data_IF_444958309126
#
_entry.id   IF_444958309126
#
_cell.length_a   1.000
_cell.length_b   1.000
_cell.length_c   1.000
_cell.angle_alpha   90.00
_cell.angle_beta   90.00
_cell.angle_gamma   90.00
#
_symmetry.space_group_name_H-M   'P 1'
#
loop_
_entity.id
_entity.type
_entity.pdbx_description
1 polymer ?
#
# COMPACT_ATOMS: atom_id res chain seq x y z
N UNK A 1 20.04 -14.08 22.73
CA UNK A 1 19.28 -13.02 21.50
C UNK A 1 17.80 -13.61 21.74
N UNK A 2 17.02 -13.95 22.27
CA UNK A 2 15.06 -13.75 22.54
C UNK A 2 15.14 -13.27 23.76
N UNK A 3 15.82 -12.79 24.45
CA UNK A 3 15.35 -11.34 25.50
C UNK A 3 16.25 -10.17 25.30
N UNK A 4 17.16 -10.04 24.57
CA UNK A 4 17.03 -8.75 23.70
C UNK A 4 16.42 -8.17 22.89
N UNK A 5 15.48 -9.14 22.19
CA UNK A 5 14.81 -8.54 21.48
C UNK A 5 13.43 -8.65 21.92
N UNK A 6 12.92 -9.28 23.18
CA UNK A 6 11.60 -8.99 24.32
C UNK A 6 11.57 -7.86 24.68
N UNK A 7 13.49 -7.37 25.28
CA UNK A 7 13.54 -6.07 25.62
C UNK A 7 13.01 -5.29 25.01
N UNK A 8 13.34 -5.10 24.08
CA UNK A 8 13.78 -4.30 23.10
C UNK A 8 12.08 -4.02 22.47
N UNK A 9 11.28 -5.23 21.80
CA UNK A 9 10.07 -4.58 21.64
C UNK A 9 9.21 -4.03 22.47
N UNK A 10 9.50 -4.10 24.08
CA UNK A 10 8.85 -4.10 24.84
C UNK A 10 9.07 -2.50 25.10
N UNK A 11 10.30 -2.14 25.62
CA UNK A 11 10.56 -0.31 25.10
C UNK A 11 10.09 0.04 24.18
N UNK A 12 10.29 -0.37 22.84
CA UNK A 12 9.60 0.43 21.44
C UNK A 12 8.63 -0.02 20.91
N UNK A 13 7.29 -0.45 21.49
CA UNK A 13 6.10 -0.72 20.91
C UNK A 13 5.29 -0.25 20.01
N UNK A 14 6.10 1.14 19.64
CA UNK A 14 5.25 2.03 18.09
C UNK A 14 6.50 1.00 17.09
N UNK A 15 8.30 1.47 17.71
CA UNK A 15 9.02 0.84 16.32
C UNK A 15 8.28 -0.67 16.20
N UNK A 16 8.39 -1.59 16.97
CA UNK A 16 7.66 -2.86 16.57
C UNK A 16 6.61 -3.02 15.67
N UNK A 17 5.69 -2.15 15.85
CA UNK A 17 4.22 -1.48 14.71
C UNK A 17 4.45 -1.15 13.76
N UNK A 18 6.22 -0.75 13.81
CA UNK A 18 6.08 0.02 12.18
C UNK A 18 6.97 -0.89 11.60
N UNK A 19 8.11 -1.42 12.14
CA UNK A 19 8.64 -3.02 11.62
C UNK A 19 7.54 -4.08 11.21
N UNK A 20 6.60 -4.70 12.13
CA UNK A 20 5.73 -5.55 11.26
C UNK A 20 4.91 -4.96 10.22
N UNK A 21 4.34 -3.70 10.34
CA UNK A 21 3.98 -2.55 9.56
C UNK A 21 4.66 -2.56 7.70
N UNK A 22 5.62 -2.31 7.85
CA UNK A 22 6.62 -2.44 6.87
C UNK A 22 6.97 -4.14 6.61
N UNK A 23 7.06 -4.85 7.60
CA UNK A 23 6.95 -6.62 6.70
C UNK A 23 5.74 -6.78 6.10
N UNK A 24 4.47 -6.51 6.63
CA UNK A 24 3.32 -6.73 5.75
C UNK A 24 3.34 -6.24 4.73
N UNK A 25 3.60 -4.87 4.35
CA UNK A 25 3.76 -4.07 3.31
C UNK A 25 4.69 -4.93 1.96
N UNK A 26 5.72 -5.13 2.67
CA UNK A 26 6.63 -5.95 1.84
C UNK A 26 5.84 -7.46 1.47
N UNK A 27 5.53 -8.00 2.29
CA UNK A 27 4.74 -8.87 2.31
C UNK A 27 4.00 -9.06 1.05
N UNK A 28 2.92 -8.14 1.10
CA UNK A 28 1.61 -8.26 -0.02
C UNK A 28 1.89 -7.87 -0.87
N UNK A 29 3.26 -7.06 -1.50
CA UNK A 29 3.49 -6.64 -2.83
C UNK A 29 4.12 -7.73 -3.11
N UNK A 30 4.73 -8.29 -2.31
CA UNK A 30 5.05 -9.75 -3.25
C UNK A 30 4.15 -10.52 -3.90
N UNK A 31 3.03 -10.79 -2.73
CA UNK A 31 1.64 -11.25 -3.42
C UNK A 31 1.10 -10.43 -4.71
N UNK A 32 1.21 -9.38 -4.45
CA UNK A 32 0.57 -8.99 -5.58
C UNK A 32 1.36 -9.04 -6.53
N UNK A 33 2.45 -9.32 -6.59
CA UNK A 33 3.46 -8.99 -7.58
C UNK A 33 3.47 -10.67 -8.25
N UNK A 34 3.35 -11.22 -7.58
CA UNK A 34 2.93 -12.92 -8.01
C UNK A 34 1.70 -13.29 -8.71
N UNK A 35 0.63 -12.59 -7.93
CA UNK A 35 -0.98 -12.67 -8.67
C UNK A 35 -0.87 -11.71 -9.49
N UNK A 36 0.08 -10.92 -9.76
CA UNK A 36 -0.09 -9.89 -11.03
C UNK A 36 0.30 -10.46 -12.53
N UNK A 37 1.64 -11.40 -12.16
CA UNK A 37 2.27 -11.89 -12.96
C UNK A 37 1.56 -13.34 -13.78
N UNK A 38 0.69 -13.85 -12.79
CA UNK A 38 -0.15 -15.58 -13.37
C UNK A 38 -1.06 -14.61 -14.02
N UNK A 39 -1.61 -13.54 -13.62
CA UNK A 39 -2.66 -13.35 -14.55
C UNK A 39 -2.18 -12.50 -15.66
N UNK A 40 -1.36 -11.68 -15.79
CA UNK A 40 -0.66 -11.10 -17.11
C UNK A 40 -0.33 -11.92 -17.74
N UNK A 41 0.82 -13.45 -17.67
CA UNK A 41 1.59 -13.94 -18.36
C UNK A 41 0.30 -15.54 -18.94
N UNK A 42 -0.46 -15.81 -18.11
CA UNK A 42 -1.16 -16.92 -18.09
C UNK A 42 -2.43 -16.79 -18.20
N UNK A 43 -3.81 -15.95 -17.38
CA UNK A 43 -4.72 -15.72 -17.72
C UNK A 43 -5.31 -15.03 -18.51
N UNK A 44 -4.72 -14.00 -18.53
CA UNK A 44 -5.20 -12.49 -19.91
C UNK A 44 -3.57 -12.66 -20.77
N UNK A 45 -3.38 -13.40 -21.14
CA UNK A 45 -1.83 -13.59 -21.97
C UNK A 45 -2.67 -12.97 -23.38
N UNK A 46 -4.05 -13.42 -23.87
CA UNK A 46 -4.57 -13.51 -25.02
C UNK A 46 -5.33 -12.05 -25.32
N UNK A 47 -5.50 -11.25 -23.90
CA UNK A 47 -6.22 -9.82 -23.60
C UNK A 47 -5.31 -8.75 -23.81
N UNK A 48 -3.58 -9.59 -23.79
CA UNK A 48 -2.23 -8.28 -24.17
C UNK A 48 -2.50 -7.53 -25.22
N UNK A 49 -3.32 -8.06 -26.20
CA UNK A 49 -2.76 -7.97 -27.48
C UNK A 49 -4.17 -6.88 -27.95
N UNK A 50 -5.60 -6.61 -27.39
CA UNK A 50 -6.53 -5.87 -26.90
C UNK A 50 -6.13 -4.48 -26.35
N UNK A 51 -5.49 -3.29 -27.32
CA UNK A 51 -5.95 -2.41 -26.45
C UNK A 51 -7.10 -1.85 -25.70
N UNK A 52 -6.41 -0.81 -24.56
CA UNK A 52 -7.89 -0.03 -24.40
C UNK A 52 -7.98 1.12 -24.60
N UNK A 53 -9.49 1.29 -24.99
CA UNK A 53 -9.80 2.74 -25.87
C UNK A 53 -9.75 3.73 -25.41
N UNK A 54 -9.01 4.82 -25.52
CA UNK A 54 -8.74 6.51 -25.74
C UNK A 54 -9.36 6.63 -24.21
N UNK A 55 -8.99 6.46 -22.96
CA UNK A 55 -9.01 6.89 -21.88
C UNK A 55 -7.67 7.52 -21.71
N UNK A 56 -8.07 8.71 -21.15
CA UNK A 56 -6.84 9.97 -20.93
C UNK A 56 -6.46 9.33 -19.27
N UNK A 57 -7.48 8.91 -18.34
CA UNK A 57 -7.21 8.29 -17.34
C UNK A 57 -6.11 7.05 -17.43
N UNK A 58 -6.60 6.17 -17.93
CA UNK A 58 -5.69 4.68 -18.32
C UNK A 58 -4.40 5.12 -18.84
N UNK A 59 -4.39 5.92 -19.94
CA UNK A 59 -3.20 6.45 -20.82
C UNK A 59 -2.63 6.91 -19.48
N UNK A 60 -2.29 8.18 -19.04
CA UNK A 60 -2.11 8.22 -17.72
C UNK A 60 -1.68 7.52 -16.84
N UNK A 61 -2.16 6.71 -16.31
CA UNK A 61 -1.59 5.31 -15.52
C UNK A 61 -0.67 4.50 -15.83
N UNK A 62 -0.43 4.86 -17.40
CA UNK A 62 0.33 3.51 -18.35
C UNK A 62 -0.03 2.36 -18.76
N UNK A 63 -1.96 2.03 -18.89
CA UNK A 63 -2.27 1.22 -18.79
C UNK A 63 -2.58 1.25 -20.60
N UNK A 64 -2.28 0.42 -21.10
CA UNK A 64 -2.28 0.83 -23.03
C UNK A 64 -3.29 -0.97 -23.23
N UNK A 65 -2.99 -1.98 -22.86
CA UNK A 65 -4.01 -3.06 -22.87
C UNK A 65 -4.63 -3.74 -21.75
N UNK A 66 -6.07 -4.49 -22.54
CA UNK A 66 -7.00 -4.59 -21.24
C UNK A 66 -6.48 -5.42 -20.28
N UNK A 67 -6.02 -6.72 -20.78
CA UNK A 67 -4.70 -7.75 -19.79
C UNK A 67 -4.10 -6.69 -18.99
N UNK A 68 -3.18 -6.44 -19.54
CA UNK A 68 -2.47 -5.33 -18.13
C UNK A 68 -4.22 -4.67 -17.25
N UNK A 69 -4.60 -4.06 -17.47
CA UNK A 69 -5.68 -3.57 -16.72
C UNK A 69 -6.29 -4.78 -15.65
N UNK A 70 -6.51 -5.60 -16.45
CA UNK A 70 -7.42 -6.48 -15.35
C UNK A 70 -6.52 -6.65 -14.51
N UNK A 71 -5.54 -7.16 -14.78
CA UNK A 71 -4.09 -8.16 -13.84
C UNK A 71 -3.85 -6.98 -13.12
N UNK A 72 -4.01 -5.75 -13.25
CA UNK A 72 -3.34 -4.90 -12.21
C UNK A 72 -4.07 -4.48 -11.52
N UNK A 73 -6.25 -4.02 -11.81
CA UNK A 73 -6.85 -3.63 -11.42
C UNK A 73 -6.95 -5.27 -10.00
N UNK A 74 -6.62 -6.56 -10.41
CA UNK A 74 -7.53 -7.73 -9.46
C UNK A 74 -6.12 -7.89 -8.77
N UNK A 75 -4.83 -7.69 -9.35
CA UNK A 75 -3.37 -8.15 -7.58
C UNK A 75 -3.55 -7.01 -7.04
N UNK A 76 -3.64 -5.43 -7.49
CA UNK A 76 -4.13 -4.55 -5.93
C UNK A 76 -4.88 -4.29 -5.79
N UNK A 77 -5.66 -4.96 -5.94
CA UNK A 77 -7.36 -5.62 -4.82
C UNK A 77 -6.89 -6.29 -4.20
N UNK A 78 -6.11 -7.33 -4.36
CA UNK A 78 -5.94 -9.03 -3.39
C UNK A 78 -4.46 -8.58 -2.41
N UNK A 79 -4.16 -7.49 -2.98
CA UNK A 79 -2.66 -6.59 -2.57
C UNK A 79 -2.82 -6.04 -1.40
N UNK A 80 -4.07 -4.96 -1.77
CA UNK A 80 -4.23 -4.11 -0.56
C UNK A 80 -5.49 -5.11 0.51
N UNK A 81 -6.07 -5.45 0.29
CA UNK A 81 -7.25 -6.35 0.99
C UNK A 81 -6.32 -7.45 2.21
N UNK A 82 -5.19 -7.90 1.37
CA UNK A 82 -4.35 -9.09 1.90
C UNK A 82 -3.53 -8.07 3.19
N UNK A 83 -3.05 -6.76 2.80
CA UNK A 83 -2.04 -5.79 3.96
C UNK A 83 -3.74 -5.11 4.65
N UNK A 84 -4.93 -4.68 4.30
CA UNK A 84 -5.25 -4.81 5.15
C UNK A 84 -5.72 -5.97 6.41
N UNK A 85 -6.21 -6.89 6.01
CA UNK A 85 -6.42 -8.19 6.30
C UNK A 85 -4.96 -8.44 8.04
N UNK A 86 -3.89 -8.70 7.55
CA UNK A 86 -2.66 -8.46 8.16
C UNK A 86 -2.37 -7.30 9.09
N UNK A 87 -2.72 -6.05 8.65
CA UNK A 87 -2.42 -5.09 9.52
C UNK A 87 -3.53 -5.13 10.72
N UNK A 88 -4.58 -5.68 10.10
CA UNK A 88 -5.76 -5.98 11.19
C UNK A 88 -5.58 -6.55 12.12
N UNK A 89 -5.10 -7.69 11.75
CA UNK A 89 -5.09 -8.99 12.63
C UNK A 89 -3.46 -9.13 13.02
N UNK A 90 -2.50 -8.87 12.73
CA UNK A 90 -1.38 -9.20 13.35
C UNK A 90 -0.20 -7.83 13.59
N UNK A 91 -0.88 -7.02 13.25
CA UNK A 91 0.06 -5.78 13.57
C UNK A 91 -0.54 -4.79 14.69
N UNK A 92 -2.07 -4.47 14.29
CA UNK A 92 -2.52 -3.06 15.22
C UNK A 92 -3.74 -4.15 16.13
N UNK A 93 -4.03 -5.23 15.63
CA UNK A 93 -4.98 -6.31 17.15
C UNK A 93 -6.33 -5.42 16.98
N UNK A 94 -7.14 -4.69 15.89
CA UNK A 94 -8.12 -3.66 16.23
C UNK A 94 -9.62 -4.13 16.37
N UNK A 95 -10.70 -4.07 17.32
CA UNK A 95 -11.37 -4.35 17.45
C UNK A 95 -12.52 -2.94 17.01
N UNK A 96 -12.12 -1.93 15.98
CA UNK A 96 -13.17 -0.92 15.62
C UNK A 96 -13.98 -1.61 14.91
N UNK A 97 -15.03 -0.94 14.08
CA UNK A 97 -16.08 -1.55 13.25
C UNK A 97 -15.23 -1.78 11.84
N UNK A 98 -15.55 -3.08 11.50
CA UNK A 98 -14.67 -3.83 10.49
C UNK A 98 -15.33 -3.19 9.18
N UNK A 99 -16.79 -2.52 8.93
CA UNK A 99 -17.07 -1.75 7.72
C UNK A 99 -16.42 -0.34 7.57
N UNK A 100 -16.35 0.31 8.74
CA UNK A 100 -15.49 1.93 8.39
C UNK A 100 -14.52 1.82 8.56
N UNK A 101 -13.65 1.17 9.38
CA UNK A 101 -12.32 0.36 8.83
C UNK A 101 -12.10 0.22 7.28
N UNK A 102 -13.36 -0.14 6.81
CA UNK A 102 -12.63 -0.81 5.25
C UNK A 102 -12.97 0.35 4.15
N UNK A 103 -14.16 1.19 4.97
CA UNK A 103 -14.77 2.51 4.12
C UNK A 103 -12.76 3.20 3.94
N UNK A 104 -12.55 3.60 5.03
CA UNK A 104 -11.72 4.48 5.53
C UNK A 104 -10.00 4.37 4.74
N UNK A 105 -10.09 2.77 4.96
CA UNK A 105 -8.73 2.70 4.51
C UNK A 105 -8.89 2.50 2.81
N UNK A 106 -9.71 2.15 2.02
CA UNK A 106 -10.06 1.94 0.53
C UNK A 106 -10.41 3.66 0.59
N UNK A 107 -10.26 4.63 1.27
CA UNK A 107 -10.60 5.97 0.49
C UNK A 107 -8.86 6.60 0.97
N UNK A 108 -8.07 5.90 1.56
CA UNK A 108 -6.29 6.27 1.81
C UNK A 108 -6.05 5.56 0.82
N UNK A 109 -6.06 4.20 0.32
CA UNK A 109 -5.65 3.60 -0.99
C UNK A 109 -6.26 4.63 -2.27
N UNK A 110 -6.97 5.28 -2.54
CA UNK A 110 -7.59 5.98 -3.13
C UNK A 110 -6.25 7.02 -3.56
N UNK A 111 -6.55 7.87 -2.50
CA UNK A 111 -5.99 9.05 -2.34
C UNK A 111 -4.15 9.01 -2.26
N UNK A 112 -3.59 7.66 -1.60
CA UNK A 112 -2.32 7.53 -2.24
C UNK A 112 -2.10 7.45 -3.66
N UNK A 113 -2.31 6.67 -4.13
CA UNK A 113 -2.51 6.23 -5.64
C UNK A 113 -2.55 7.42 -6.11
N UNK A 114 -3.72 8.13 -6.31
CA UNK A 114 -3.55 9.20 -6.78
C UNK A 114 -2.44 10.26 -6.67
N UNK A 115 -1.62 11.08 -5.57
CA UNK A 115 -0.56 11.16 -5.24
C UNK A 115 0.67 10.33 -5.51
N UNK A 116 0.74 9.17 -5.24
CA UNK A 116 1.94 8.56 -5.80
C UNK A 116 1.96 9.00 -7.25
N UNK A 117 0.51 9.19 -8.57
CA UNK A 117 0.84 9.27 -9.66
C UNK A 117 1.47 10.70 -10.23
N UNK A 118 0.09 11.23 -9.64
CA UNK A 118 1.12 13.35 -9.36
C UNK A 118 2.34 13.27 -8.91
N UNK A 119 2.72 12.96 -8.22
CA UNK A 119 4.33 13.66 -7.48
C UNK A 119 5.02 12.41 -8.09
N UNK A 120 4.52 11.69 -8.97
CA UNK A 120 5.95 10.73 -9.73
C UNK A 120 6.05 11.74 -10.85
N UNK A 121 5.52 12.27 -11.51
CA UNK A 121 4.76 12.79 -12.81
C UNK A 121 5.69 14.21 -12.59
N UNK A 122 5.49 14.72 -11.50
CA UNK A 122 5.83 16.48 -11.35
C UNK A 122 7.66 16.38 -10.31
N UNK A 123 7.98 15.26 -9.92
CA UNK A 123 9.32 14.67 -9.82
C UNK A 123 10.27 14.30 -11.26
N UNK A 124 9.14 13.47 -12.08
CA UNK A 124 9.97 13.35 -13.32
C UNK A 124 10.30 14.49 -14.14
N UNK A 125 8.97 15.58 -14.29
CA UNK A 125 9.25 16.66 -14.91
C UNK A 125 10.40 17.51 -14.55
N UNK A 126 10.60 17.40 -13.48
CA UNK A 126 11.58 18.53 -12.43
C UNK A 126 13.40 17.55 -12.63
N UNK A 127 13.60 16.52 -13.16
CA UNK A 127 14.36 15.96 -13.20
C UNK A 127 15.04 16.30 -14.62
N UNK A 128 14.20 15.63 -15.32
CA UNK A 128 14.19 16.27 -16.65
C UNK A 128 15.06 17.60 -17.22
N UNK A 129 13.94 18.73 -16.63
CA UNK A 129 14.46 20.02 -16.70
C UNK A 129 15.63 20.49 -16.05
N UNK A 130 15.83 19.76 -15.19
CA UNK A 130 17.46 20.16 -13.81
C UNK A 130 18.52 19.62 -15.12
N UNK A 131 18.14 18.73 -16.50
CA UNK A 131 19.39 17.92 -17.04
C UNK A 131 20.00 16.74 -16.12
N UNK A 132 19.66 16.61 -14.78
CA UNK A 132 20.49 15.31 -14.38
C UNK A 132 19.71 13.83 -14.57
N UNK A 133 18.78 13.93 -15.69
CA UNK A 133 18.29 12.60 -16.31
C UNK A 133 19.17 11.42 -16.74
N UNK A 134 19.11 10.86 -15.39
CA UNK A 134 20.33 9.84 -15.48
C UNK A 134 19.49 8.68 -14.37
N UNK A 135 19.54 7.19 -15.05
CA UNK A 135 19.10 5.95 -14.38
C UNK A 135 19.24 5.97 -12.52
N UNK A 136 20.47 6.24 -11.98
CA UNK A 136 20.28 6.50 -10.37
C UNK A 136 19.24 7.64 -9.82
N UNK A 137 19.15 8.83 -10.45
CA UNK A 137 18.24 10.14 -9.73
C UNK A 137 16.68 9.22 -10.17
N UNK A 138 16.41 8.24 -11.18
CA UNK A 138 15.13 8.12 -11.75
C UNK A 138 15.11 6.64 -10.98
N UNK A 139 15.76 5.85 -10.17
CA UNK A 139 15.39 4.87 -9.36
C UNK A 139 15.31 5.47 -7.72
N UNK A 140 16.11 6.87 -7.65
CA UNK A 140 16.13 7.42 -5.89
C UNK A 140 14.76 8.20 -5.97
N UNK A 141 14.01 8.48 -7.43
CA UNK A 141 13.04 8.87 -6.83
C UNK A 141 11.66 8.02 -7.25
N UNK A 142 11.61 7.04 -7.75
CA UNK A 142 10.83 5.96 -7.39
C UNK A 142 10.94 5.33 -5.90
N UNK A 143 12.24 5.26 -5.23
CA UNK A 143 12.38 5.04 -3.56
C UNK A 143 11.43 6.04 -3.32
N UNK A 144 11.68 7.46 -3.06
CA UNK A 144 10.80 8.58 -2.48
C UNK A 144 9.54 8.34 -2.62
N UNK A 145 9.26 8.38 -4.36
CA UNK A 145 7.20 8.08 -4.41
C UNK A 145 7.09 7.07 -3.46
N UNK A 146 7.70 6.04 -3.73
CA UNK A 146 7.09 5.35 -2.94
C UNK A 146 7.44 5.10 -1.40
N UNK A 147 8.05 5.94 -0.87
CA UNK A 147 8.44 6.00 0.67
C UNK A 147 7.46 7.30 1.33
N UNK A 148 7.71 8.02 0.24
CA UNK A 148 6.77 9.56 1.25
C UNK A 148 5.30 8.86 1.38
N UNK A 149 4.76 8.24 0.98
CA UNK A 149 3.29 8.05 1.30
C UNK A 149 3.22 7.28 3.07
N UNK A 150 4.45 6.25 3.53
CA UNK A 150 4.50 5.91 4.59
C UNK A 150 3.97 6.74 5.66
N UNK A 151 4.99 8.20 5.16
CA UNK A 151 4.54 9.02 6.44
C UNK A 151 3.22 9.20 7.08
N UNK A 152 2.23 8.97 6.02
CA UNK A 152 0.84 9.14 6.67
C UNK A 152 -0.02 7.73 6.44
N UNK A 153 0.16 6.86 6.26
CA UNK A 153 -0.81 5.72 5.53
C UNK A 153 -0.16 4.95 7.42
N UNK A 154 1.18 4.94 7.90
CA UNK A 154 1.36 4.57 8.94
C UNK A 154 0.73 5.09 10.31
N UNK A 155 0.59 6.37 10.23
CA UNK A 155 -0.34 6.77 11.37
C UNK A 155 -1.83 6.64 10.93
N UNK A 156 -2.46 6.92 9.63
CA UNK A 156 -3.41 7.02 9.82
C UNK A 156 -4.31 5.18 9.78
N UNK A 157 -3.36 3.81 9.38
CA UNK A 157 -3.35 3.03 9.60
C UNK A 157 -3.40 1.98 11.58
N UNK A 158 -2.57 3.41 11.93
CA UNK A 158 -2.59 3.22 13.64
C UNK A 158 -3.30 3.59 14.25
N UNK A 159 -3.46 5.05 13.85
CA UNK A 159 -4.85 5.82 14.49
C UNK A 159 -5.98 6.23 14.00
N UNK A 160 -6.29 6.07 12.93
CA UNK A 160 -7.62 5.98 12.12
C UNK A 160 -8.36 4.82 12.29
N UNK A 161 -7.38 4.10 10.99
CA UNK A 161 -8.12 2.59 10.80
C UNK A 161 -8.36 1.43 11.88
N UNK A 162 -7.48 1.49 12.40
CA UNK A 162 -7.39 -0.09 13.11
C UNK A 162 -7.15 0.61 14.65
N UNK A 163 -7.89 1.28 14.91
CA UNK A 163 -8.58 2.05 16.36
C UNK A 163 -8.70 0.48 17.01
N UNK A 164 -7.59 0.80 18.28
CA UNK A 164 -8.22 -0.26 19.18
C UNK A 164 -9.49 0.20 20.11
N UNK A 165 -10.75 -0.02 20.58
CA UNK A 165 -11.50 0.53 21.92
C UNK A 165 -11.12 0.37 22.75
N UNK A 166 -10.62 1.69 23.74
CA UNK A 166 -10.70 1.70 24.80
C UNK A 166 -11.65 0.65 25.53
N UNK A 167 -11.06 -0.03 26.78
CA UNK A 167 -11.52 -0.87 27.62
C UNK A 167 -12.57 -0.15 28.09
N UNK A 168 -14.02 -0.46 28.12
CA UNK A 168 -14.73 0.56 28.60
C UNK A 168 -14.77 0.17 29.97
N UNK A 169 -14.13 1.21 30.86
CA UNK A 169 -14.48 1.13 32.16
C UNK A 169 -15.58 0.06 32.68
N UNK A 170 -15.09 -1.65 33.13
CA UNK A 170 -16.08 -2.18 34.12
C UNK A 170 -16.90 -0.98 34.48
N UNK A 171 -18.35 -1.10 34.08
CA UNK A 171 -18.97 -0.50 35.60
C UNK A 171 -18.98 -1.45 36.86
N UNK A 172 -18.27 -0.77 37.78
CA UNK A 172 -18.24 -1.17 38.95
C UNK A 172 -20.26 -0.65 39.60
N UNK A 173 -20.63 -1.17 38.88
CA UNK A 173 -22.44 -0.88 39.58
C UNK A 173 -22.81 -2.05 39.08
N UNK A 174 -23.83 -2.56 40.30
CA UNK A 174 -23.78 -2.81 41.94
C UNK A 174 -24.67 -4.35 42.09
#
# INVERSE_FOLDING_TARGET
MRQKLKAFTQKHKEIWKFIKFSFTGVSTSVLELGVFMFLQYVVFRSLNEVPVTDNPVLSFLGIEYKGYLYSYAISATIGYAAAYIMNRKLTFQADANPVLSTIIYAVMVVCTIAFNTWFGAFLGTLITNSGYDNVIIEMLTKILVMTVPTLWTYPLNRFVIHRKKKPQPQNEAA
#
